data_IF_001850587254
#
_entry.id   IF_001850587254
#
_cell.length_a   1.000
_cell.length_b   1.000
_cell.length_c   1.000
_cell.angle_alpha   90.00
_cell.angle_beta   90.00
_cell.angle_gamma   90.00
#
_symmetry.space_group_name_H-M   'P 1'
#
loop_
_entity.id
_entity.type
_entity.pdbx_description
1 polymer ?
#
# COMPACT_ATOMS: atom_id res chain seq x y z
N UNK A 1 56.25 55.60 19.09
CA UNK A 1 55.49 54.65 17.85
C UNK A 1 54.39 53.99 18.46
N UNK A 2 52.95 53.42 18.02
CA UNK A 2 52.32 52.82 18.65
C UNK A 2 51.94 51.54 17.27
N UNK A 3 52.47 50.29 17.85
CA UNK A 3 51.50 49.27 17.46
C UNK A 3 50.20 48.91 17.25
N UNK A 4 49.77 48.81 16.34
CA UNK A 4 48.39 48.35 16.08
C UNK A 4 48.26 46.81 16.54
N UNK A 5 47.01 46.53 17.28
CA UNK A 5 46.75 45.17 17.13
C UNK A 5 46.19 44.56 16.31
N UNK A 6 46.64 43.29 15.87
CA UNK A 6 46.49 42.52 14.29
C UNK A 6 45.34 41.77 14.23
N UNK A 7 44.43 41.70 15.59
CA UNK A 7 43.71 40.89 16.18
C UNK A 7 42.46 41.05 15.77
N UNK A 8 42.03 41.93 15.27
CA UNK A 8 40.60 42.22 14.99
C UNK A 8 40.16 41.50 13.26
N UNK A 9 41.35 41.10 12.55
CA UNK A 9 41.63 41.19 11.24
C UNK A 9 41.07 39.73 10.92
N UNK A 10 41.38 38.67 11.87
CA UNK A 10 41.07 37.44 11.88
C UNK A 10 39.63 37.35 12.22
N UNK A 11 38.88 37.52 13.45
CA UNK A 11 37.34 37.40 13.67
C UNK A 11 36.79 37.91 12.40
N UNK A 12 36.87 38.97 12.04
CA UNK A 12 36.07 39.83 10.98
C UNK A 12 35.85 38.32 9.61
N UNK A 13 37.34 38.45 9.31
CA UNK A 13 37.54 37.22 8.35
C UNK A 13 36.40 35.86 8.45
N UNK A 14 36.65 35.08 9.91
CA UNK A 14 35.91 34.08 9.93
C UNK A 14 34.65 34.27 10.05
N UNK A 15 34.08 35.59 10.24
CA UNK A 15 32.10 35.91 10.67
C UNK A 15 31.88 35.54 9.40
N UNK A 16 32.86 36.75 8.06
CA UNK A 16 32.74 36.65 6.86
C UNK A 16 32.15 35.54 5.42
N UNK A 17 33.87 34.75 6.08
CA UNK A 17 33.45 32.94 5.76
C UNK A 17 32.17 32.20 5.85
N UNK A 18 31.53 32.39 7.09
CA UNK A 18 30.67 31.84 7.47
C UNK A 18 29.08 32.27 6.86
N UNK A 19 29.11 33.87 7.12
CA UNK A 19 28.07 34.20 6.65
C UNK A 19 27.96 34.27 5.27
N UNK A 20 28.57 34.01 4.20
CA UNK A 20 28.66 33.40 2.81
C UNK A 20 28.61 32.00 2.57
N UNK A 21 29.29 31.24 3.52
CA UNK A 21 28.94 29.43 3.48
C UNK A 21 27.22 29.30 3.48
N UNK A 22 26.63 30.48 4.51
CA UNK A 22 25.43 30.25 5.36
C UNK A 22 24.37 30.21 3.95
N UNK A 23 24.95 31.69 3.52
CA UNK A 23 23.95 31.87 2.28
C UNK A 23 23.96 31.34 0.93
N UNK A 24 25.09 30.57 0.59
CA UNK A 24 25.37 30.17 -0.75
C UNK A 24 24.68 28.58 -0.57
N UNK A 25 24.99 28.25 1.01
CA UNK A 25 23.91 26.86 1.67
C UNK A 25 22.34 27.04 1.07
N UNK A 26 21.74 27.71 1.84
CA UNK A 26 20.20 28.25 1.59
C UNK A 26 20.18 28.68 0.64
N UNK A 27 20.53 29.19 -0.74
CA UNK A 27 20.21 29.71 -1.98
C UNK A 27 20.07 28.45 -2.50
N UNK A 28 21.44 27.25 -2.08
CA UNK A 28 21.42 25.45 -3.12
C UNK A 28 20.08 25.24 -2.32
N UNK A 29 19.40 25.10 -1.18
CA UNK A 29 18.58 24.08 -0.64
C UNK A 29 16.90 25.06 -1.24
N UNK A 30 16.88 26.89 -1.48
CA UNK A 30 15.63 26.91 -2.68
C UNK A 30 15.63 26.20 -3.90
N UNK A 31 16.92 26.67 -4.54
CA UNK A 31 17.13 26.05 -5.84
C UNK A 31 16.86 24.48 -6.10
N UNK A 32 16.91 23.89 -5.03
CA UNK A 32 16.51 22.17 -5.28
C UNK A 32 15.08 22.26 -4.78
N UNK A 33 14.45 23.03 -4.22
CA UNK A 33 13.03 22.85 -4.13
C UNK A 33 12.12 23.66 -5.16
N UNK A 34 12.62 24.20 -6.00
CA UNK A 34 11.88 24.78 -7.03
C UNK A 34 11.90 23.52 -8.36
N UNK A 35 13.18 23.05 -8.19
CA UNK A 35 13.27 21.75 -9.53
C UNK A 35 11.65 20.59 -8.63
N UNK A 36 11.42 20.18 -7.71
CA UNK A 36 11.10 19.33 -7.26
C UNK A 36 9.47 19.25 -7.92
N UNK A 37 8.98 20.19 -8.19
CA UNK A 37 7.96 20.56 -7.85
C UNK A 37 6.86 20.42 -9.55
N UNK A 38 7.88 20.66 -10.81
CA UNK A 38 7.40 20.87 -12.05
C UNK A 38 7.38 20.07 -12.98
N UNK A 39 8.45 18.92 -12.93
CA UNK A 39 9.00 18.26 -13.38
C UNK A 39 8.97 16.86 -13.83
N UNK A 40 8.98 16.28 -12.68
CA UNK A 40 8.66 14.47 -12.33
C UNK A 40 7.27 13.85 -12.62
N UNK A 41 6.28 14.85 -12.70
CA UNK A 41 4.62 14.23 -12.69
C UNK A 41 4.76 13.49 -14.11
N UNK A 42 5.09 13.87 -15.08
CA UNK A 42 4.86 13.30 -16.68
C UNK A 42 5.50 12.46 -17.26
N UNK A 43 6.99 12.25 -16.61
CA UNK A 43 7.99 11.36 -17.04
C UNK A 43 8.33 10.13 -16.32
N UNK A 44 7.86 9.91 -14.84
CA UNK A 44 7.75 8.76 -14.17
C UNK A 44 6.46 8.07 -15.00
N UNK A 45 5.35 8.21 -15.36
CA UNK A 45 4.50 7.62 -15.80
C UNK A 45 4.66 6.31 -17.24
N UNK A 46 6.15 6.82 -17.44
CA UNK A 46 6.23 6.18 -19.17
C UNK A 46 7.27 4.81 -19.01
N UNK A 47 7.99 5.17 -17.41
CA UNK A 47 9.21 3.74 -17.51
C UNK A 47 7.94 2.33 -17.39
N UNK A 48 8.35 1.46 -18.36
CA UNK A 48 7.68 0.10 -18.32
C UNK A 48 8.55 0.02 -16.90
N UNK A 49 7.42 -0.63 -15.49
CA UNK A 49 8.03 -1.47 -14.44
C UNK A 49 9.29 -2.80 -15.06
N UNK A 50 10.09 -2.30 -14.80
CA UNK A 50 10.84 -3.57 -14.76
C UNK A 50 10.53 -4.77 -14.09
N UNK A 51 10.21 -5.56 -15.35
CA UNK A 51 9.40 -6.64 -14.78
C UNK A 51 10.73 -7.35 -14.46
N UNK A 52 11.64 -7.44 -13.49
CA UNK A 52 13.16 -8.67 -13.20
C UNK A 52 12.10 -9.81 -13.42
N UNK A 53 11.62 -10.61 -13.86
CA UNK A 53 11.60 -12.20 -14.00
C UNK A 53 12.60 -12.93 -13.58
N UNK A 54 13.29 -12.70 -12.16
CA UNK A 54 14.37 -13.45 -11.16
C UNK A 54 13.91 -14.79 -11.75
N UNK A 55 14.50 -15.71 -12.72
CA UNK A 55 14.59 -16.85 -13.10
C UNK A 55 15.01 -17.86 -11.91
N UNK A 56 15.01 -17.61 -10.72
CA UNK A 56 15.06 -18.10 -9.43
C UNK A 56 13.77 -18.23 -8.17
N UNK A 57 12.70 -17.50 -8.71
CA UNK A 57 11.50 -17.09 -8.40
C UNK A 57 10.77 -18.69 -7.73
N UNK A 58 10.43 -18.60 -6.90
CA UNK A 58 9.94 -20.05 -6.18
C UNK A 58 8.17 -19.79 -6.50
N UNK A 59 7.81 -18.71 -6.55
CA UNK A 59 6.50 -18.17 -6.57
C UNK A 59 6.32 -16.85 -6.68
N UNK A 60 5.41 -16.18 -7.45
CA UNK A 60 4.84 -14.82 -7.49
C UNK A 60 3.31 -14.51 -6.98
N UNK A 61 3.50 -12.98 -6.66
CA UNK A 61 2.29 -12.20 -6.01
C UNK A 61 1.81 -11.35 -6.55
N UNK A 62 1.03 -10.44 -6.91
CA UNK A 62 0.35 -9.78 -7.77
C UNK A 62 -0.89 -9.37 -6.84
N UNK A 63 -0.54 -7.86 -6.25
CA UNK A 63 -2.07 -6.91 -6.03
C UNK A 63 -1.70 -5.59 -6.45
N UNK A 64 -3.13 -5.15 -6.00
CA UNK A 64 -2.85 -3.56 -6.52
C UNK A 64 -2.46 -2.53 -5.35
N UNK A 65 -1.32 -3.43 -4.49
CA UNK A 65 -0.26 -2.45 -3.59
C UNK A 65 0.99 -3.07 -3.50
N UNK A 66 2.21 -2.22 -3.63
CA UNK A 66 3.59 -2.88 -3.61
C UNK A 66 3.01 -3.94 -2.34
N UNK A 67 3.34 -3.31 -1.51
CA UNK A 67 3.53 -3.51 0.10
C UNK A 67 2.89 -5.06 0.42
N UNK A 68 1.68 -5.14 0.00
CA UNK A 68 0.79 -6.11 0.35
C UNK A 68 1.11 -7.32 -0.53
N UNK A 69 1.71 -6.98 -1.99
CA UNK A 69 2.29 -7.76 -2.70
C UNK A 69 3.65 -8.37 -2.44
N UNK A 70 4.65 -7.50 -1.68
CA UNK A 70 5.75 -7.79 -1.25
C UNK A 70 4.96 -8.73 0.57
N UNK A 71 4.10 -8.32 1.15
CA UNK A 71 3.68 -9.26 2.25
C UNK A 71 3.50 -11.09 2.06
N UNK A 72 2.93 -10.89 1.14
CA UNK A 72 2.44 -12.37 -0.09
C UNK A 72 4.03 -12.99 0.14
N UNK A 73 4.70 -12.28 -0.79
CA UNK A 73 6.16 -12.99 -1.54
C UNK A 73 6.87 -13.59 0.03
N UNK A 74 7.00 -12.37 1.02
CA UNK A 74 7.68 -12.48 2.15
C UNK A 74 7.05 -14.30 2.91
N UNK A 75 5.57 -14.23 2.86
CA UNK A 75 5.21 -15.30 3.12
C UNK A 75 5.62 -16.74 2.34
N UNK A 76 6.14 -16.69 1.14
CA UNK A 76 6.91 -17.64 0.22
C UNK A 76 7.81 -17.69 0.15
N UNK A 77 8.81 -16.79 1.11
CA UNK A 77 10.17 -16.84 1.16
C UNK A 77 10.16 -17.45 2.19
N UNK A 78 9.04 -17.53 3.29
CA UNK A 78 9.06 -18.07 5.09
C UNK A 78 8.85 -19.76 4.62
N UNK A 79 8.99 -20.18 3.38
CA UNK A 79 8.23 -21.68 3.46
C UNK A 79 6.71 -21.80 2.97
N UNK A 80 5.55 -20.83 3.10
CA UNK A 80 4.29 -20.63 2.94
C UNK A 80 3.92 -21.30 1.41
N UNK A 81 2.22 -21.49 1.56
CA UNK A 81 2.26 -22.13 -0.01
C UNK A 81 1.51 -20.83 -0.46
N UNK A 82 0.87 -20.82 -1.58
CA UNK A 82 0.34 -20.26 -2.40
C UNK A 82 -1.14 -19.36 -1.80
N UNK A 83 -1.60 -20.36 -0.72
CA UNK A 83 -3.24 -19.80 0.01
C UNK A 83 -2.11 -19.19 0.99
N UNK A 84 -1.01 -19.23 1.72
CA UNK A 84 -0.64 -18.72 3.32
C UNK A 84 -0.16 -17.05 2.15
N UNK A 85 0.29 -16.97 0.85
CA UNK A 85 0.74 -15.91 0.63
C UNK A 85 -0.49 -15.24 0.30
N UNK A 86 -1.18 -15.73 -0.47
CA UNK A 86 -2.85 -15.10 -0.69
C UNK A 86 -3.35 -14.68 1.05
N UNK A 87 -3.65 -15.25 1.91
CA UNK A 87 -4.08 -14.29 2.85
C UNK A 87 -3.26 -13.37 3.65
N UNK A 88 -1.73 -13.83 3.49
CA UNK A 88 -1.25 -12.70 4.07
C UNK A 88 -1.31 -11.02 3.26
N UNK A 89 -1.55 -11.45 1.61
CA UNK A 89 -1.62 -10.57 0.95
C UNK A 89 -3.04 -9.69 1.40
N UNK A 90 -4.23 -10.63 0.81
CA UNK A 90 -5.48 -9.78 1.11
C UNK A 90 -5.61 -9.11 2.46
N UNK A 91 -5.09 -9.70 4.21
CA UNK A 91 -5.26 -9.24 5.19
C UNK A 91 -4.22 -7.78 5.08
N UNK A 92 -3.41 -8.06 4.18
CA UNK A 92 -2.76 -6.41 4.46
C UNK A 92 -3.15 -5.44 3.26
N UNK A 93 -4.20 -5.82 2.07
CA UNK A 93 -5.11 -5.19 1.75
C UNK A 93 -6.10 -4.48 2.28
N UNK A 94 -6.76 -5.42 3.51
CA UNK A 94 -7.92 -4.91 3.83
C UNK A 94 -6.89 -4.11 5.11
N UNK A 95 -6.17 -3.68 5.37
CA UNK A 95 -5.60 -2.64 5.84
C UNK A 95 -5.37 -1.47 5.51
N UNK A 96 -5.10 -1.51 4.73
CA UNK A 96 -4.45 -0.09 3.42
C UNK A 96 -5.47 0.14 2.58
N UNK A 97 -6.35 -1.08 2.01
CA UNK A 97 -7.39 -0.60 1.09
C UNK A 97 -8.70 -0.73 1.42
N UNK A 98 -8.64 0.28 3.09
CA UNK A 98 -10.08 0.56 3.87
C UNK A 98 -11.46 0.75 3.02
N UNK A 99 -11.49 1.73 1.87
CA UNK A 99 -12.59 1.91 1.05
C UNK A 99 -12.81 0.99 0.57
N UNK A 100 -12.65 -0.15 0.26
CA UNK A 100 -13.00 -1.31 -0.98
C UNK A 100 -12.82 -2.75 -0.22
N UNK A 101 -12.17 -2.63 0.76
CA UNK A 101 -11.29 -4.07 1.38
C UNK A 101 -11.73 -4.55 3.16
N UNK A 102 -11.78 -5.14 3.74
CA UNK A 102 -11.39 -5.17 5.14
C UNK A 102 -12.34 -6.30 5.58
N UNK A 103 -11.98 -6.40 6.87
CA UNK A 103 -12.26 -7.79 7.44
C UNK A 103 -13.92 -8.16 7.65
N UNK A 104 -14.38 -6.96 7.57
CA UNK A 104 -16.18 -7.22 7.90
C UNK A 104 -16.81 -7.52 6.83
N UNK A 105 -16.24 -7.26 5.60
CA UNK A 105 -16.63 -7.94 4.22
C UNK A 105 -16.71 -9.55 4.12
N UNK A 106 -16.65 -9.78 2.76
CA UNK A 106 -16.69 -11.47 1.94
C UNK A 106 -15.81 -11.10 1.02
N UNK A 107 -15.12 -12.29 0.27
CA UNK A 107 -14.49 -12.78 -1.01
C UNK A 107 -14.87 -13.90 -1.47
N UNK A 108 -14.42 -13.72 -2.39
CA UNK A 108 -14.14 -15.32 -3.73
C UNK A 108 -12.84 -15.78 -3.63
N UNK A 109 -12.25 -17.10 -3.41
CA UNK A 109 -10.95 -17.88 -3.56
C UNK A 109 -11.08 -18.74 -4.47
N UNK A 110 -10.73 -18.54 -5.83
CA UNK A 110 -10.56 -19.81 -6.80
C UNK A 110 -9.00 -20.23 -6.45
N UNK A 111 -8.83 -21.56 -5.94
CA UNK A 111 -7.57 -22.49 -5.19
C UNK A 111 -7.39 -23.30 -6.44
N UNK A 112 -6.13 -23.50 -7.49
CA UNK A 112 -5.95 -24.63 -8.64
C UNK A 112 -4.74 -25.95 -7.45
N UNK A 113 -5.28 -26.93 -6.92
CA UNK A 113 -4.16 -27.86 -5.88
C UNK A 113 -3.36 -28.23 -6.75
N UNK A 114 -2.47 -29.12 -6.75
CA UNK A 114 -1.42 -29.63 -7.56
C UNK A 114 -1.47 -30.59 -7.95
N UNK A 115 -2.57 -31.61 -7.55
CA UNK A 115 -2.87 -32.14 -8.40
C UNK A 115 -4.05 -32.10 -9.50
N UNK A 116 -4.37 -30.82 -9.96
CA UNK A 116 -4.62 -30.10 -10.96
C UNK A 116 -6.18 -29.83 -11.03
N UNK A 117 -6.64 -30.20 -9.56
CA UNK A 117 -8.40 -29.99 -9.54
C UNK A 117 -8.25 -28.30 -8.99
N UNK A 118 -9.59 -28.10 -9.09
CA UNK A 118 -10.08 -26.51 -8.75
C UNK A 118 -10.82 -26.45 -7.53
N UNK A 119 -10.47 -25.74 -6.54
CA UNK A 119 -11.82 -25.25 -5.64
C UNK A 119 -11.97 -23.83 -5.68
N UNK A 120 -13.43 -23.91 -5.75
CA UNK A 120 -13.95 -22.30 -5.35
C UNK A 120 -14.51 -22.26 -4.29
N UNK A 121 -13.74 -21.04 -3.05
CA UNK A 121 -14.42 -21.19 -1.68
C UNK A 121 -15.23 -19.55 -1.98
N UNK A 122 -16.45 -19.77 -2.01
CA UNK A 122 -17.59 -18.15 -1.51
C UNK A 122 -17.76 -18.49 -0.10
N UNK A 123 -17.24 -17.28 0.23
CA UNK A 123 -17.15 -16.50 1.38
C UNK A 123 -17.99 -15.07 1.64
N UNK A 124 -18.78 -14.98 0.72
CA UNK A 124 -19.96 -13.51 0.35
C UNK A 124 -20.51 -13.78 1.82
N UNK A 125 -20.99 -12.59 1.71
CA UNK A 125 -22.02 -12.30 3.27
C UNK A 125 -23.38 -12.74 3.18
N UNK A 126 -23.92 -13.38 4.20
CA UNK A 126 -25.27 -13.35 4.35
C UNK A 126 -26.15 -12.76 5.21
N UNK A 127 -27.56 -12.51 4.36
CA UNK A 127 -28.34 -11.53 5.10
C UNK A 127 -28.32 -12.18 6.24
N UNK A 128 -28.37 -11.18 7.62
CA UNK A 128 -28.52 -11.44 8.90
C UNK A 128 -29.95 -12.39 8.97
N UNK A 129 -30.10 -12.82 9.96
CA UNK A 129 -31.64 -14.17 10.58
C UNK A 129 -32.91 -12.82 10.69
N UNK A 130 -32.29 -11.96 11.09
CA UNK A 130 -33.63 -11.07 11.29
C UNK A 130 -34.08 -10.44 9.33
N UNK A 131 -33.69 -11.26 8.66
CA UNK A 131 -33.38 -9.48 7.49
C UNK A 131 -34.54 -10.24 6.57
N UNK A 132 -35.41 -9.44 6.12
CA UNK A 132 -36.86 -9.45 5.54
C UNK A 132 -37.18 -8.84 4.16
N UNK A 133 -38.12 -9.45 3.22
CA UNK A 133 -38.11 -8.76 2.46
C UNK A 133 -38.21 -7.11 2.29
N UNK A 134 -38.83 -6.60 3.05
CA UNK A 134 -39.55 -5.51 2.67
C UNK A 134 -39.04 -4.34 3.51
N UNK A 135 -37.89 -4.83 4.31
CA UNK A 135 -36.94 -4.15 5.54
C UNK A 135 -36.43 -2.89 5.17
N UNK A 136 -36.75 -2.11 3.71
CA UNK A 136 -35.99 -1.12 3.10
C UNK A 136 -36.75 -0.36 2.54
N UNK A 137 -38.63 -0.69 2.84
CA UNK A 137 -38.70 -0.11 1.40
C UNK A 137 -39.95 1.44 2.04
N UNK A 138 -39.50 1.46 3.73
CA UNK A 138 -39.55 2.77 4.15
C UNK A 138 -38.93 3.11 3.92
N UNK A 139 -37.50 3.03 4.22
CA UNK A 139 -35.56 3.66 4.42
C UNK A 139 -35.13 3.02 4.04
N UNK A 140 -34.64 3.82 2.93
CA UNK A 140 -34.11 3.32 1.32
C UNK A 140 -32.28 3.80 1.93
N UNK A 141 -32.29 4.29 3.00
CA UNK A 141 -30.94 5.33 3.15
C UNK A 141 -30.19 4.24 4.15
N UNK A 142 -31.42 3.54 4.85
CA UNK A 142 -30.75 2.05 6.01
C UNK A 142 -29.85 0.91 5.24
N UNK A 143 -30.33 0.92 3.85
CA UNK A 143 -29.62 -0.17 3.12
C UNK A 143 -28.58 0.03 2.71
N UNK A 144 -27.91 1.53 2.71
CA UNK A 144 -26.40 2.04 2.49
C UNK A 144 -25.82 2.75 3.42
N UNK A 145 -26.02 3.13 5.00
CA UNK A 145 -25.57 3.03 5.93
C UNK A 145 -26.30 2.45 7.38
N UNK A 146 -25.24 2.61 7.94
CA UNK A 146 -25.67 2.40 9.69
C UNK A 146 -25.39 0.38 9.93
N UNK A 147 -26.42 0.28 10.61
CA UNK A 147 -26.16 -1.42 11.29
C UNK A 147 -27.39 -2.26 10.13
N UNK A 148 -28.32 -2.20 9.64
CA UNK A 148 -29.24 -2.58 8.66
C UNK A 148 -28.50 -2.92 7.29
N UNK A 149 -27.63 -1.83 6.69
CA UNK A 149 -26.42 -2.05 5.98
C UNK A 149 -25.66 -3.21 5.96
N UNK A 150 -25.51 -4.00 6.97
CA UNK A 150 -24.48 -4.92 7.55
C UNK A 150 -25.24 -6.34 6.99
N UNK A 151 -24.01 -7.21 6.66
CA UNK A 151 -24.11 -8.77 6.56
C UNK A 151 -23.62 -9.58 7.54
N UNK A 152 -23.61 -10.57 7.73
CA UNK A 152 -22.93 -11.66 8.48
C UNK A 152 -22.05 -12.70 7.46
N UNK A 153 -20.78 -13.35 8.44
CA UNK A 153 -20.06 -14.14 7.28
C UNK A 153 -20.71 -14.89 7.26
N UNK A 154 -20.86 -15.62 5.57
CA UNK A 154 -21.52 -17.21 4.99
C UNK A 154 -20.38 -17.86 5.85
N UNK A 155 -21.14 -19.29 6.20
CA UNK A 155 -20.43 -20.49 5.91
C UNK A 155 -19.62 -20.75 4.53
N UNK A 156 -17.86 -20.54 4.78
CA UNK A 156 -17.61 -21.15 3.76
C UNK A 156 -18.10 -21.80 2.74
N UNK A 157 -18.38 -22.19 1.79
CA UNK A 157 -19.09 -23.26 0.72
C UNK A 157 -17.87 -23.56 -0.31
N UNK A 158 -17.17 -24.78 -0.31
CA UNK A 158 -16.23 -24.84 -0.89
C UNK A 158 -16.56 -25.84 -2.18
N UNK A 159 -16.62 -25.65 -3.92
CA UNK A 159 -17.19 -26.15 -4.87
C UNK A 159 -16.15 -26.89 -5.65
N UNK A 160 -15.65 -28.16 -5.61
CA UNK A 160 -14.23 -28.82 -5.94
C UNK A 160 -14.99 -28.81 -7.75
N UNK A 161 -14.09 -28.59 -8.23
CA UNK A 161 -14.12 -28.87 -9.96
C UNK A 161 -13.38 -30.00 -10.52
N UNK A 162 -13.40 -30.87 -10.60
CA UNK A 162 -12.83 -32.06 -11.35
C UNK A 162 -12.15 -31.82 -12.92
#
# INVERSE_FOLDING_TARGET
>A
MPHRPRLATNVTMCVGVFVMAVLTALSYVRLSSLAHDSVYPLFLQLLPASQHSDHRAKGAVSSENRFCSEAGVDMLRAGGNAADAMVATVFCVGVIGMYHSGIGGGEFALVRCQNGTYDFVDFREVAPAAAFEEMFVKDIESSLHGVNSSARRASSHSISQE
#
